data_IF_523345673790
#
_entry.id   IF_523345673790
#
_cell.length_a   1.000
_cell.length_b   1.000
_cell.length_c   1.000
_cell.angle_alpha   90.00
_cell.angle_beta   90.00
_cell.angle_gamma   90.00
#
_symmetry.space_group_name_H-M   'P 1'
#
loop_
_entity.id
_entity.type
_entity.pdbx_description
1 polymer ?
#
# COMPACT_ATOMS: atom_id res chain seq x y z
N UNK A 1 14.16 20.45 61.07
CA UNK A 1 14.35 19.62 60.08
C UNK A 1 13.13 20.29 58.97
N UNK A 2 13.32 20.99 58.10
CA UNK A 2 12.45 20.84 57.02
C UNK A 2 12.37 20.31 56.17
N UNK A 3 11.11 19.52 55.24
CA UNK A 3 11.05 18.72 54.25
C UNK A 3 10.27 19.57 52.77
N UNK A 4 10.77 20.07 52.16
CA UNK A 4 10.48 20.75 50.86
C UNK A 4 9.75 19.82 50.35
N UNK A 5 8.46 20.67 49.50
CA UNK A 5 7.96 20.06 48.77
C UNK A 5 8.22 20.51 47.18
N UNK A 6 8.62 19.34 46.37
CA UNK A 6 8.94 19.64 45.17
C UNK A 6 7.68 19.64 44.29
N UNK A 7 6.84 20.18 44.28
CA UNK A 7 5.90 20.17 43.43
C UNK A 7 6.13 20.40 41.95
N UNK A 8 6.44 19.54 40.92
CA UNK A 8 6.53 19.21 39.77
C UNK A 8 5.12 19.87 38.84
N UNK A 9 5.41 21.33 38.26
CA UNK A 9 4.69 21.54 37.70
C UNK A 9 4.43 20.97 35.94
N UNK A 10 3.20 20.41 35.56
CA UNK A 10 3.57 19.58 34.41
C UNK A 10 2.88 20.45 33.94
N UNK A 11 2.89 21.53 32.70
CA UNK A 11 2.68 22.21 32.36
C UNK A 11 1.49 21.44 31.11
N UNK A 12 0.39 21.30 31.42
CA UNK A 12 -1.01 20.76 30.63
C UNK A 12 -1.39 21.89 29.36
N UNK A 13 -0.49 21.71 28.24
CA UNK A 13 -0.88 22.52 27.41
C UNK A 13 -2.50 22.14 26.92
N UNK A 14 -3.20 23.25 27.04
CA UNK A 14 -4.96 23.54 26.47
C UNK A 14 -4.80 23.51 25.46
N UNK A 15 -5.34 22.51 24.26
CA UNK A 15 -5.56 22.36 23.59
C UNK A 15 -6.60 22.97 23.03
N UNK A 16 -6.31 24.52 22.35
CA UNK A 16 -7.72 24.92 22.51
C UNK A 16 -8.82 24.00 20.96
N UNK A 17 -10.12 23.93 21.71
CA UNK A 17 -11.29 23.22 20.88
C UNK A 17 -11.24 23.86 19.70
N UNK A 18 -10.57 23.96 19.11
CA UNK A 18 -11.12 24.80 17.66
C UNK A 18 -11.39 23.20 17.05
N UNK A 19 -12.92 23.44 16.61
CA UNK A 19 -13.15 22.07 15.91
C UNK A 19 -12.16 22.25 14.12
N UNK A 20 -11.73 20.86 14.27
CA UNK A 20 -10.95 20.65 13.27
C UNK A 20 -11.39 20.76 11.72
N UNK A 21 -11.33 21.73 10.33
CA UNK A 21 -11.81 21.39 9.09
C UNK A 21 -10.97 20.49 8.95
N UNK A 22 -11.99 19.33 8.81
CA UNK A 22 -11.76 17.99 8.23
C UNK A 22 -11.76 17.51 6.77
N UNK A 23 -12.17 18.75 6.11
CA UNK A 23 -11.98 19.26 4.47
C UNK A 23 -11.10 20.44 3.91
N UNK A 24 -10.05 19.69 2.98
CA UNK A 24 -9.22 20.79 2.83
C UNK A 24 -9.66 21.35 1.53
N UNK A 25 -10.09 22.59 1.14
CA UNK A 25 -10.57 23.56 0.11
C UNK A 25 -9.49 23.42 -0.86
N UNK A 26 -8.45 23.62 -0.45
CA UNK A 26 -7.32 23.59 -1.72
C UNK A 26 -7.14 22.70 -2.66
N UNK A 27 -6.98 23.47 -4.22
CA UNK A 27 -7.15 22.45 -5.14
C UNK A 27 -5.42 21.23 -5.07
N UNK A 28 -5.92 20.11 -5.87
CA UNK A 28 -4.85 18.92 -5.65
C UNK A 28 -3.87 19.77 -6.45
N UNK A 29 -3.49 20.27 -7.55
CA UNK A 29 -2.49 21.02 -8.22
C UNK A 29 -1.74 21.78 -7.03
N UNK A 30 -2.26 22.95 -6.24
CA UNK A 30 -1.50 23.66 -5.55
C UNK A 30 -1.13 23.16 -3.94
N UNK A 31 -1.99 22.08 -4.21
CA UNK A 31 -1.42 20.77 -2.64
C UNK A 31 0.34 19.77 -3.11
N UNK A 32 0.02 19.54 -4.10
CA UNK A 32 1.34 19.36 -5.22
C UNK A 32 2.38 20.31 -5.52
N UNK A 33 1.89 21.48 -5.51
CA UNK A 33 2.76 22.37 -5.94
C UNK A 33 3.83 23.06 -4.62
N UNK A 34 2.52 22.92 -3.45
CA UNK A 34 3.41 22.79 -2.08
C UNK A 34 4.47 22.13 -1.64
N UNK A 35 3.99 21.24 -2.28
CA UNK A 35 4.77 19.89 -1.27
C UNK A 35 6.24 19.56 -2.32
N UNK A 36 6.16 20.11 -3.90
CA UNK A 36 7.33 19.91 -4.35
C UNK A 36 8.31 21.24 -4.06
N UNK A 37 7.86 22.26 -3.13
CA UNK A 37 8.27 23.37 -3.00
C UNK A 37 8.81 23.36 -1.35
N UNK A 38 8.07 21.96 -0.53
CA UNK A 38 9.19 22.08 0.44
C UNK A 38 10.38 21.49 0.64
N UNK A 39 11.67 22.15 1.36
CA UNK A 39 12.64 22.18 1.56
C UNK A 39 13.16 20.70 2.20
N UNK A 40 12.26 20.53 3.25
CA UNK A 40 12.07 19.67 4.01
C UNK A 40 12.22 18.01 3.95
N UNK A 41 13.12 17.44 4.04
CA UNK A 41 13.15 15.83 3.67
C UNK A 41 11.63 15.54 4.61
N UNK A 42 11.06 14.08 4.22
CA UNK A 42 9.95 13.60 4.54
C UNK A 42 10.56 11.94 4.62
N UNK A 43 10.10 11.69 5.40
CA UNK A 43 9.97 9.95 5.62
C UNK A 43 8.81 9.07 4.98
N UNK A 44 8.54 8.61 4.08
CA UNK A 44 7.51 7.79 3.90
C UNK A 44 7.33 6.49 4.40
N UNK A 45 6.40 6.00 5.13
CA UNK A 45 6.27 5.01 6.39
C UNK A 45 4.45 3.82 5.93
N UNK A 46 4.64 3.51 5.95
CA UNK A 46 3.15 2.12 6.30
C UNK A 46 3.17 1.04 7.08
N UNK A 47 2.45 0.95 7.73
CA UNK A 47 1.78 0.59 8.71
C UNK A 47 0.28 -0.08 9.27
N UNK A 48 -0.07 -1.03 9.67
CA UNK A 48 -1.00 -1.57 9.99
C UNK A 48 -0.99 -2.20 11.41
N UNK A 49 -2.48 -1.95 12.04
CA UNK A 49 -2.76 -2.60 13.33
C UNK A 49 -4.07 -3.80 13.59
N UNK A 50 -4.10 -5.04 13.19
CA UNK A 50 -5.62 -5.39 13.95
C UNK A 50 -5.81 -5.10 15.09
N UNK A 51 -6.88 -4.43 15.86
CA UNK A 51 -7.55 -4.61 17.04
C UNK A 51 -8.70 -4.07 17.25
N UNK A 52 -9.45 -4.05 18.19
CA UNK A 52 -10.88 -3.57 17.86
C UNK A 52 -11.10 -2.06 18.35
N UNK A 53 -11.47 -1.38 17.99
CA UNK A 53 -11.37 0.02 17.80
C UNK A 53 -13.55 0.84 17.71
N UNK A 54 -13.89 0.66 19.11
CA UNK A 54 -15.07 0.96 19.88
C UNK A 54 -15.84 1.95 18.90
N UNK A 55 -15.41 3.24 18.59
CA UNK A 55 -15.52 4.11 17.69
C UNK A 55 -14.97 4.45 16.84
N UNK A 56 -14.81 3.97 15.80
CA UNK A 56 -13.95 4.02 14.67
C UNK A 56 -13.70 5.32 14.50
N UNK A 57 -14.93 6.18 14.67
CA UNK A 57 -15.24 7.67 14.08
C UNK A 57 -14.36 8.59 15.06
N UNK A 58 -14.41 8.71 16.46
CA UNK A 58 -14.14 9.48 17.18
C UNK A 58 -12.47 9.07 17.09
N UNK A 59 -12.08 7.98 17.26
CA UNK A 59 -10.38 7.60 16.86
C UNK A 59 -9.82 8.31 15.65
N UNK A 60 -10.63 8.17 14.41
CA UNK A 60 -10.28 9.12 13.18
C UNK A 60 -10.33 10.13 13.03
N UNK A 61 -11.08 11.13 14.36
CA UNK A 61 -10.99 12.71 14.56
C UNK A 61 -10.27 12.85 15.11
N UNK A 62 -9.63 11.93 16.57
CA UNK A 62 -8.49 12.69 17.19
C UNK A 62 -7.36 11.62 16.37
N UNK A 63 -7.07 10.69 15.78
CA UNK A 63 -6.14 10.50 15.27
C UNK A 63 -5.77 11.89 14.23
N UNK A 64 -6.58 12.45 13.50
CA UNK A 64 -6.12 13.15 12.56
C UNK A 64 -5.87 14.34 13.04
N UNK A 65 -6.43 14.52 14.51
CA UNK A 65 -5.77 16.22 15.24
C UNK A 65 -4.42 15.58 15.66
N UNK A 66 -3.95 15.02 15.87
CA UNK A 66 -2.20 14.67 16.63
C UNK A 66 -1.98 14.44 14.85
N UNK A 67 -2.17 13.73 14.08
CA UNK A 67 -1.16 14.01 12.79
C UNK A 67 -1.19 14.77 12.14
N UNK A 68 -2.02 15.83 11.92
CA UNK A 68 -2.29 16.68 11.16
C UNK A 68 -1.32 17.91 11.77
N UNK A 69 -1.24 18.00 13.38
CA UNK A 69 -0.22 18.52 14.03
C UNK A 69 1.11 18.90 13.57
N UNK A 70 1.63 17.17 13.45
CA UNK A 70 2.91 16.89 12.99
C UNK A 70 3.08 16.72 11.65
N UNK A 71 2.39 17.81 10.93
CA UNK A 71 2.29 17.69 9.23
C UNK A 71 2.28 16.84 8.24
N UNK A 72 1.74 15.30 9.00
CA UNK A 72 1.82 14.52 8.89
C UNK A 72 0.58 14.12 7.12
N UNK A 73 1.29 14.07 5.95
CA UNK A 73 0.42 13.81 4.69
C UNK A 73 0.02 11.98 4.50
N UNK A 74 -0.93 11.81 3.93
CA UNK A 74 -0.94 10.11 3.53
C UNK A 74 -2.20 9.71 3.43
N UNK A 75 -2.73 8.42 3.36
CA UNK A 75 -4.22 7.60 3.67
C UNK A 75 -3.61 7.04 4.55
N UNK A 76 -4.95 6.92 5.25
CA UNK A 76 -5.10 6.40 6.55
C UNK A 76 -7.06 5.60 6.37
N UNK A 77 -6.89 4.32 6.60
CA UNK A 77 -8.07 3.25 6.54
C UNK A 77 -8.50 3.08 8.40
N UNK A 78 -9.30 3.45 9.14
CA UNK A 78 -9.96 3.21 10.43
C UNK A 78 -11.40 1.91 10.25
N UNK A 79 -11.02 1.27 10.42
CA UNK A 79 -12.21 0.63 10.98
C UNK A 79 -12.26 -0.12 12.35
N UNK A 80 -13.75 -1.03 12.14
CA UNK A 80 -13.75 -1.59 14.66
C UNK A 80 -12.71 -2.39 14.33
N UNK A 81 -12.12 -3.09 12.63
CA UNK A 81 -11.08 -4.31 13.32
C UNK A 81 -9.49 -3.49 13.19
N UNK A 82 -9.41 -2.40 13.28
CA UNK A 82 -7.81 -1.90 12.97
C UNK A 82 -7.58 -0.77 12.35
N UNK A 83 -6.35 -0.13 11.69
CA UNK A 83 -6.02 1.05 11.18
C UNK A 83 -4.93 -0.05 10.50
N UNK A 84 -4.74 0.60 8.99
CA UNK A 84 -4.26 0.63 7.77
C UNK A 84 -3.96 1.77 7.25
N UNK A 85 -2.66 2.49 8.07
CA UNK A 85 -1.95 3.40 7.42
C UNK A 85 -0.53 3.74 6.24
N UNK A 86 -0.72 4.28 5.07
CA UNK A 86 0.46 4.82 4.46
C UNK A 86 0.35 6.34 4.88
N UNK A 87 1.99 6.92 5.12
CA UNK A 87 1.91 8.61 5.55
C UNK A 87 3.12 8.64 5.01
N UNK A 88 3.24 10.07 5.04
CA UNK A 88 4.85 10.69 5.17
C UNK A 88 4.91 11.95 6.07
N UNK A 89 5.62 12.01 6.79
CA UNK A 89 6.15 13.09 7.77
C UNK A 89 7.30 13.76 8.15
N UNK A 90 7.69 15.10 7.90
CA UNK A 90 9.12 15.54 7.75
C UNK A 90 9.88 14.96 9.14
N UNK A 91 11.20 14.65 8.28
CA UNK A 91 12.00 13.94 8.83
C UNK A 91 12.59 14.25 10.48
N UNK A 92 12.14 15.81 10.90
CA UNK A 92 12.33 16.15 12.04
C UNK A 92 11.45 15.49 12.75
N UNK A 93 9.89 15.44 12.04
CA UNK A 93 8.86 14.98 13.34
C UNK A 93 8.86 13.64 13.48
N UNK A 94 9.43 12.91 12.82
CA UNK A 94 9.95 11.51 12.83
C UNK A 94 9.59 10.76 14.55
N UNK A 95 10.33 10.78 15.08
CA UNK A 95 10.59 10.55 16.61
C UNK A 95 9.05 10.82 17.28
N UNK A 96 8.57 12.50 16.82
CA UNK A 96 7.31 12.62 17.49
C UNK A 96 6.21 11.91 16.88
N UNK A 97 6.12 11.70 15.61
CA UNK A 97 5.15 11.09 15.51
C UNK A 97 5.15 8.93 15.70
N UNK A 98 6.12 9.02 15.73
CA UNK A 98 6.44 7.27 17.05
C UNK A 98 5.93 7.60 18.40
N UNK A 99 6.66 8.61 19.03
CA UNK A 99 5.81 8.67 20.53
C UNK A 99 4.28 8.99 20.39
N UNK A 100 3.79 9.74 19.32
CA UNK A 100 2.29 9.88 19.57
C UNK A 100 1.80 8.45 18.94
N UNK A 101 2.07 7.69 17.87
CA UNK A 101 1.50 6.09 18.19
C UNK A 101 1.70 5.38 19.41
N UNK A 102 3.16 5.54 20.05
CA UNK A 102 3.36 4.57 21.20
C UNK A 102 2.12 5.30 22.71
N UNK A 103 1.43 6.14 22.10
CA UNK A 103 0.46 6.99 23.50
C UNK A 103 -0.73 6.13 23.30
N UNK A 104 -1.27 5.50 22.02
CA UNK A 104 -2.37 4.65 21.61
C UNK A 104 -1.58 3.07 21.77
N UNK A 105 -2.34 2.82 23.14
CA UNK A 105 -1.48 1.19 23.75
C UNK A 105 -1.77 0.37 22.64
N UNK A 106 -2.68 0.49 21.81
CA UNK A 106 -2.69 -0.92 20.71
C UNK A 106 -1.62 -0.73 19.65
N UNK A 107 -1.23 0.43 19.46
CA UNK A 107 0.11 0.92 18.38
C UNK A 107 1.03 1.14 19.44
N UNK A 108 1.08 1.18 19.90
CA UNK A 108 2.23 1.11 21.27
C UNK A 108 3.96 -0.18 20.66
N UNK A 109 4.34 0.00 19.79
CA UNK A 109 5.72 -0.09 19.04
C UNK A 109 5.36 -0.85 17.68
N UNK A 110 4.05 -0.30 17.40
CA UNK A 110 3.75 -1.13 16.15
C UNK A 110 5.25 -0.52 14.61
N UNK A 111 4.96 -1.55 13.95
CA UNK A 111 6.27 -1.52 13.31
C UNK A 111 6.22 -0.57 12.26
N UNK A 112 6.84 -0.02 12.32
CA UNK A 112 7.06 0.97 11.20
C UNK A 112 7.69 0.95 9.70
N UNK A 113 7.38 0.53 8.57
CA UNK A 113 7.69 0.31 7.32
C UNK A 113 8.56 1.45 6.57
N UNK A 114 9.87 1.68 6.70
CA UNK A 114 10.04 2.67 6.02
C UNK A 114 10.12 2.66 4.26
N UNK A 115 9.81 3.59 4.01
CA UNK A 115 10.11 3.13 2.29
C UNK A 115 11.78 2.72 2.26
N UNK A 116 11.77 1.97 0.60
CA UNK A 116 13.05 1.38 0.17
C UNK A 116 13.37 2.73 -0.57
N UNK A 117 12.85 3.49 -1.19
CA UNK A 117 13.34 4.41 -2.22
C UNK A 117 12.07 5.14 -1.98
N UNK A 118 12.51 6.20 -1.35
CA UNK A 118 11.73 7.69 -1.26
C UNK A 118 12.10 8.78 -1.25
N UNK A 119 11.59 9.85 -2.58
CA UNK A 119 11.97 10.74 -3.17
C UNK A 119 11.34 11.85 -1.72
N UNK A 120 10.71 11.46 -1.13
CA UNK A 120 9.81 12.56 -0.02
C UNK A 120 8.30 12.79 -0.34
N UNK A 121 7.82 12.63 -1.75
CA UNK A 121 6.69 13.27 -2.58
C UNK A 121 5.72 11.88 -2.93
N UNK A 122 5.60 11.33 -1.68
CA UNK A 122 4.30 9.76 -2.01
C UNK A 122 3.02 10.96 -1.93
N UNK A 123 2.75 11.61 -0.74
CA UNK A 123 1.41 12.11 -0.45
C UNK A 123 1.51 13.62 -0.28
N UNK A 124 0.72 14.38 -0.30
CA UNK A 124 0.40 15.92 -0.55
C UNK A 124 -0.68 16.50 0.72
N UNK A 125 -1.63 15.46 1.11
CA UNK A 125 -2.32 15.70 1.90
C UNK A 125 -2.44 14.59 3.33
N UNK A 126 -3.40 14.91 4.35
CA UNK A 126 -3.42 13.78 4.77
C UNK A 126 -4.99 13.60 4.58
N UNK A 127 -5.39 12.22 4.99
CA UNK A 127 -6.75 11.58 4.45
C UNK A 127 -6.72 10.51 5.22
N UNK A 128 -7.98 10.64 6.17
CA UNK A 128 -8.05 9.58 7.14
C UNK A 128 -9.93 9.01 6.93
N UNK A 129 -10.01 7.98 6.76
CA UNK A 129 -11.19 7.21 5.95
C UNK A 129 -11.69 6.43 6.98
N UNK A 130 -12.99 6.45 7.56
CA UNK A 130 -13.36 5.33 8.38
C UNK A 130 -13.79 4.47 7.34
N UNK A 131 -14.09 3.31 7.05
CA UNK A 131 -14.16 1.94 6.30
C UNK A 131 -14.97 0.65 7.59
N UNK A 132 -15.56 -0.53 6.38
CA UNK A 132 -16.19 -1.29 6.80
C UNK A 132 -15.01 -2.51 7.75
N UNK A 133 -14.08 -2.43 6.94
CA UNK A 133 -12.99 -3.42 7.12
C UNK A 133 -11.20 -2.20 6.26
N UNK A 134 -10.34 -2.61 7.25
CA UNK A 134 -9.33 -2.16 6.98
C UNK A 134 -8.34 -2.52 5.42
N UNK A 135 -8.71 -3.36 5.37
CA UNK A 135 -8.68 -4.07 3.60
C UNK A 135 -9.81 -4.85 3.10
N UNK A 136 -9.89 -4.94 2.21
CA UNK A 136 -11.39 -5.04 1.79
C UNK A 136 -10.87 -6.93 1.36
N UNK A 137 -11.62 -7.58 2.30
CA UNK A 137 -11.35 -9.13 2.35
C UNK A 137 -12.77 -9.90 1.81
N UNK A 138 -13.89 -9.44 2.03
CA UNK A 138 -15.14 -9.65 1.49
C UNK A 138 -15.70 -11.29 2.30
N UNK A 139 -14.59 -11.67 2.90
CA UNK A 139 -15.33 -12.42 4.39
C UNK A 139 -16.54 -12.61 4.61
N UNK A 140 -17.22 -12.83 5.19
CA UNK A 140 -18.74 -13.03 5.41
C UNK A 140 -19.09 -13.95 6.34
N UNK A 141 -17.89 -15.03 6.59
CA UNK A 141 -18.53 -16.33 7.47
C UNK A 141 -17.87 -15.87 9.05
N UNK A 142 -18.90 -15.69 9.57
CA UNK A 142 -18.90 -15.14 10.98
C UNK A 142 -18.23 -16.23 12.13
N UNK A 143 -17.82 -17.52 11.49
CA UNK A 143 -17.24 -18.27 12.06
C UNK A 143 -15.56 -18.03 11.81
N UNK A 144 -15.04 -16.95 10.63
CA UNK A 144 -13.73 -16.80 11.04
C UNK A 144 -13.07 -15.96 11.69
N UNK A 145 -12.16 -16.41 12.23
CA UNK A 145 -10.85 -15.71 13.50
C UNK A 145 -9.76 -15.13 12.97
N UNK A 146 -9.62 -14.35 13.06
CA UNK A 146 -8.60 -13.42 13.15
C UNK A 146 -7.37 -13.64 13.56
N UNK A 147 -8.14 -14.59 14.67
CA UNK A 147 -6.54 -15.08 16.02
C UNK A 147 -5.92 -15.84 15.70
N UNK A 148 -6.70 -16.96 15.13
CA UNK A 148 -6.01 -17.96 14.12
C UNK A 148 -5.28 -18.07 13.38
N UNK A 149 -3.96 -16.88 12.93
CA UNK A 149 -3.27 -16.66 11.67
C UNK A 149 -2.01 -17.43 11.45
N UNK A 150 -1.75 -17.47 10.18
CA UNK A 150 -0.11 -18.11 9.61
C UNK A 150 0.85 -17.49 10.61
N UNK A 151 2.12 -18.44 10.71
CA UNK A 151 3.32 -17.98 11.54
C UNK A 151 3.97 -16.81 10.86
N UNK A 152 4.77 -15.76 11.42
CA UNK A 152 5.65 -14.55 10.88
C UNK A 152 6.66 -15.43 10.71
N UNK A 153 7.65 -14.67 9.18
CA UNK A 153 8.43 -15.35 8.87
C UNK A 153 9.80 -14.23 8.74
N UNK A 154 11.05 -14.54 9.03
CA UNK A 154 11.98 -13.12 9.37
C UNK A 154 12.37 -13.34 7.50
N UNK A 155 13.65 -12.45 7.17
CA UNK A 155 13.76 -12.72 6.03
C UNK A 155 14.83 -13.66 5.42
N UNK A 156 15.55 -14.03 6.40
CA UNK A 156 16.41 -15.14 6.85
C UNK A 156 15.69 -16.33 7.05
N UNK A 157 14.40 -16.69 7.40
CA UNK A 157 13.66 -17.78 7.32
C UNK A 157 12.60 -18.14 6.01
N UNK A 158 12.23 -16.67 5.74
CA UNK A 158 11.99 -16.81 4.39
C UNK A 158 12.86 -17.49 3.59
N UNK A 159 14.22 -17.25 3.33
CA UNK A 159 14.99 -17.94 2.32
C UNK A 159 15.31 -19.08 2.33
N UNK A 160 15.43 -19.69 3.96
CA UNK A 160 15.23 -20.95 4.01
C UNK A 160 14.58 -22.32 3.48
N UNK A 161 13.00 -21.22 4.35
CA UNK A 161 12.25 -21.67 3.59
C UNK A 161 11.73 -22.48 2.10
N UNK A 162 12.08 -21.19 1.33
CA UNK A 162 11.79 -21.33 0.24
C UNK A 162 12.65 -21.87 -0.55
N UNK A 163 14.01 -22.51 -0.61
CA UNK A 163 14.98 -24.05 -0.77
C UNK A 163 14.41 -25.37 -0.12
N UNK A 164 13.13 -25.23 0.41
CA UNK A 164 12.73 -26.75 0.65
C UNK A 164 11.53 -26.45 -0.86
N UNK A 165 11.89 -27.47 -1.24
CA UNK A 165 11.15 -27.69 -2.72
C UNK A 165 8.92 -28.51 -2.34
N UNK A 166 9.07 -28.65 -0.71
CA UNK A 166 7.90 -28.58 -0.50
C UNK A 166 7.27 -27.78 -0.10
N UNK A 167 7.83 -25.85 -0.36
CA UNK A 167 7.21 -24.93 0.24
C UNK A 167 6.71 -23.77 -0.99
N UNK A 168 5.67 -23.60 -0.88
CA UNK A 168 4.80 -22.99 -1.95
C UNK A 168 4.92 -21.42 -1.56
N UNK A 169 5.67 -20.42 -2.72
CA UNK A 169 5.51 -19.07 -2.38
C UNK A 169 4.39 -18.63 -3.35
N UNK A 170 3.24 -17.96 -2.21
CA UNK A 170 2.36 -17.35 -2.78
C UNK A 170 2.12 -15.54 -2.70
N UNK A 171 2.25 -14.86 -4.10
CA UNK A 171 2.30 -13.51 -4.15
C UNK A 171 0.78 -12.76 -3.80
N UNK A 172 0.03 -12.52 -2.61
CA UNK A 172 -0.99 -12.06 -2.24
C UNK A 172 -1.15 -10.64 -2.73
N UNK A 173 -0.11 -10.27 -3.85
CA UNK A 173 -1.11 -9.17 -4.46
C UNK A 173 -2.02 -8.67 -6.02
N UNK A 174 -2.29 -8.01 -6.25
CA UNK A 174 -2.69 -8.18 -7.41
C UNK A 174 -1.91 -8.34 -8.28
N UNK A 175 -2.48 -8.45 -10.08
CA UNK A 175 -1.80 -8.96 -11.10
C UNK A 175 -0.46 -7.65 -11.20
N UNK A 176 -1.08 -6.04 -11.28
CA UNK A 176 -0.51 -4.99 -12.03
C UNK A 176 0.87 -5.05 -10.94
N UNK A 177 0.83 -5.67 -9.56
CA UNK A 177 2.05 -5.42 -8.67
C UNK A 177 2.87 -6.33 -8.95
N UNK A 178 2.91 -7.74 -9.21
CA UNK A 178 3.33 -9.01 -10.03
C UNK A 178 4.22 -8.55 -10.76
N UNK A 179 3.55 -7.95 -11.75
CA UNK A 179 4.06 -7.93 -13.36
C UNK A 179 5.37 -6.82 -13.19
N UNK A 180 5.74 -5.92 -12.40
CA UNK A 180 6.31 -5.37 -11.86
C UNK A 180 7.90 -6.04 -11.29
N UNK A 181 7.50 -6.60 -10.28
CA UNK A 181 8.76 -7.56 -9.58
C UNK A 181 7.49 -8.17 -8.40
N UNK A 182 8.53 -9.70 -8.53
CA UNK A 182 7.83 -10.54 -7.35
C UNK A 182 9.07 -11.66 -6.82
N UNK A 183 8.94 -12.28 -6.11
CA UNK A 183 9.75 -13.38 -5.48
C UNK A 183 9.83 -13.95 -6.47
N UNK A 184 11.34 -14.90 -7.02
CA UNK A 184 11.47 -16.19 -7.58
C UNK A 184 10.51 -17.26 -7.31
N UNK A 185 9.89 -17.74 -8.11
CA UNK A 185 9.02 -18.96 -8.07
C UNK A 185 7.85 -18.73 -7.04
N UNK A 186 7.71 -17.66 -6.95
CA UNK A 186 5.94 -17.03 -6.82
C UNK A 186 5.23 -17.38 -7.49
N UNK A 187 3.85 -17.97 -6.78
CA UNK A 187 2.68 -18.59 -7.77
C UNK A 187 1.88 -17.02 -7.29
N UNK A 188 1.09 -16.23 -9.06
CA UNK A 188 0.79 -15.17 -9.07
C UNK A 188 -0.82 -16.09 -8.75
N UNK A 189 -1.62 -15.36 -7.90
CA UNK A 189 -3.38 -15.54 -7.65
C UNK A 189 -3.63 -14.52 -9.11
N UNK A 190 -4.27 -15.02 -9.83
CA UNK A 190 -4.33 -14.39 -11.18
C UNK A 190 -6.10 -13.40 -11.15
N UNK A 191 -5.82 -12.32 -9.53
CA UNK A 191 -7.12 -11.71 -9.47
C UNK A 191 -7.22 -10.23 -9.44
N UNK A 192 -8.06 -9.25 -9.73
CA UNK A 192 -8.10 -7.99 -9.89
C UNK A 192 -8.28 -7.39 -8.56
N UNK A 193 -9.10 -8.12 -7.63
CA UNK A 193 -8.79 -7.92 -5.67
C UNK A 193 -8.73 -8.79 -5.22
N UNK A 194 -8.05 -8.05 -3.94
CA UNK A 194 -7.83 -9.20 -2.39
C UNK A 194 -9.47 -9.84 -2.36
N UNK A 195 -10.23 -9.66 -2.17
CA UNK A 195 -11.72 -9.88 -2.20
C UNK A 195 -12.05 -11.15 -3.24
N UNK A 196 -11.42 -11.24 -4.67
CA UNK A 196 -12.12 -12.51 -5.05
C UNK A 196 -10.55 -13.24 -5.03
N UNK A 197 -9.06 -12.72 -4.67
CA UNK A 197 -7.34 -13.43 -4.54
C UNK A 197 -7.98 -15.24 -3.58
N UNK A 198 -8.48 -14.53 -2.35
CA UNK A 198 -8.91 -14.91 -0.92
C UNK A 198 -9.81 -16.53 -0.91
N UNK A 199 -11.09 -16.68 -1.85
CA UNK A 199 -11.57 -18.01 -2.23
C UNK A 199 -10.87 -18.58 -3.86
N UNK A 200 -10.14 -17.78 -4.65
CA UNK A 200 -9.29 -18.18 -5.51
C UNK A 200 -8.29 -18.79 -5.16
N UNK A 201 -7.14 -18.06 -3.98
CA UNK A 201 -6.15 -18.77 -3.37
C UNK A 201 -6.43 -20.14 -2.46
N UNK A 202 -7.11 -20.69 -1.99
CA UNK A 202 -7.55 -21.85 -1.08
C UNK A 202 -7.85 -22.84 -2.11
N UNK A 203 -8.86 -21.68 -3.52
CA UNK A 203 -9.37 -23.31 -4.48
C UNK A 203 -8.23 -23.83 -5.44
N UNK A 204 -7.17 -23.00 -5.61
CA UNK A 204 -5.98 -23.34 -6.60
C UNK A 204 -4.59 -23.59 -5.81
N UNK A 205 -4.79 -24.05 -4.30
CA UNK A 205 -3.94 -24.95 -3.40
C UNK A 205 -4.43 -25.88 -2.75
N UNK A 206 -5.92 -26.17 -3.25
CA UNK A 206 -6.60 -27.00 -2.39
C UNK A 206 -6.48 -28.63 -2.74
N UNK A 207 -5.35 -28.53 -3.41
CA UNK A 207 -4.65 -30.31 -3.18
C UNK A 207 -3.46 -30.03 -2.57
N UNK A 208 -2.88 -29.18 -1.89
CA UNK A 208 -2.02 -29.25 -1.25
C UNK A 208 -2.09 -28.29 0.32
N UNK A 209 -2.54 -28.91 0.85
CA UNK A 209 -2.85 -28.41 2.23
C UNK A 209 -2.10 -28.96 3.45
N UNK A 210 -1.33 -29.87 2.96
CA UNK A 210 -0.14 -30.46 3.90
C UNK A 210 1.36 -29.66 3.38
N UNK A 211 1.15 -29.02 2.80
CA UNK A 211 2.53 -28.46 1.57
C UNK A 211 2.79 -26.97 2.75
N UNK A 212 4.14 -26.61 2.68
CA UNK A 212 4.37 -25.76 3.78
C UNK A 212 4.04 -24.58 2.15
N UNK A 213 2.76 -23.30 2.66
CA UNK A 213 2.41 -22.17 2.21
C UNK A 213 3.23 -20.80 2.80
N UNK A 214 3.65 -20.07 1.85
CA UNK A 214 4.37 -19.33 2.03
C UNK A 214 3.72 -17.88 1.64
N UNK A 215 2.86 -16.63 2.32
CA UNK A 215 2.40 -15.98 1.66
C UNK A 215 3.83 -14.27 1.78
N UNK A 216 2.87 -13.44 0.67
CA UNK A 216 3.87 -12.25 0.90
C UNK A 216 2.89 -11.09 0.30
N UNK A 217 3.15 -9.98 0.58
CA UNK A 217 2.50 -8.82 -0.32
C UNK A 217 3.44 -7.60 0.08
N UNK A 218 3.01 -6.59 -0.25
CA UNK A 218 3.77 -5.29 0.01
C UNK A 218 4.60 -5.03 1.62
N UNK A 219 3.47 -4.94 2.37
CA UNK A 219 3.79 -4.57 4.09
C UNK A 219 3.28 -5.16 4.49
N UNK A 220 2.75 -6.37 4.49
CA UNK A 220 2.29 -7.86 5.22
C UNK A 220 0.69 -7.80 5.63
N UNK A 221 -0.24 -6.51 5.59
CA UNK A 221 -1.47 -6.61 5.79
C UNK A 221 -2.32 -7.74 5.23
N UNK A 222 -2.49 -7.84 4.44
CA UNK A 222 -2.83 -8.60 3.39
C UNK A 222 -2.47 -9.97 3.60
N UNK A 223 -1.67 -10.57 3.83
CA UNK A 223 -0.91 -11.81 4.22
C UNK A 223 -1.10 -12.26 5.71
N UNK A 224 -1.48 -11.26 6.24
CA UNK A 224 -2.04 -11.75 7.82
C UNK A 224 -3.25 -12.00 7.74
N UNK A 225 -4.25 -11.45 7.12
CA UNK A 225 -5.69 -11.94 7.39
C UNK A 225 -5.69 -13.22 5.80
N UNK A 226 -4.94 -13.36 4.80
CA UNK A 226 -5.17 -14.39 4.06
C UNK A 226 -4.89 -15.56 4.99
N UNK A 227 -3.59 -15.83 5.62
CA UNK A 227 -3.36 -16.92 6.77
C UNK A 227 -4.06 -17.33 7.17
N UNK A 228 -4.53 -16.66 8.21
CA UNK A 228 -5.78 -16.90 8.76
C UNK A 228 -7.17 -17.72 7.74
N UNK A 229 -7.48 -16.99 6.74
CA UNK A 229 -8.34 -17.59 5.95
C UNK A 229 -8.08 -19.02 5.02
N UNK A 230 -6.41 -19.10 5.04
CA UNK A 230 -6.13 -20.45 4.86
C UNK A 230 -6.31 -21.43 5.93
N UNK A 231 -5.65 -21.25 6.85
CA UNK A 231 -6.06 -21.70 8.47
C UNK A 231 -7.78 -22.59 8.15
N UNK A 232 -8.46 -21.34 8.41
CA UNK A 232 -9.80 -21.51 8.39
C UNK A 232 -10.32 -22.51 6.91
N UNK A 233 -9.63 -22.90 6.38
CA UNK A 233 -9.86 -23.64 5.30
C UNK A 233 -9.06 -25.14 4.78
N UNK A 234 -8.59 -25.31 6.41
CA UNK A 234 -7.86 -26.27 6.37
C UNK A 234 -6.93 -26.73 6.09
N UNK A 235 -5.83 -25.58 5.63
CA UNK A 235 -4.45 -25.80 5.39
C UNK A 235 -3.52 -25.81 6.60
N UNK A 236 -2.61 -26.80 7.01
CA UNK A 236 -1.80 -26.87 8.09
C UNK A 236 -0.65 -26.21 8.15
N UNK A 237 -0.11 -25.72 7.01
CA UNK A 237 1.00 -24.92 7.24
C UNK A 237 1.63 -23.90 6.55
N UNK A 238 1.11 -22.61 7.24
CA UNK A 238 1.03 -21.57 6.87
C UNK A 238 1.69 -20.51 7.46
N UNK A 239 2.45 -19.53 6.40
CA UNK A 239 3.38 -18.63 6.63
C UNK A 239 3.46 -17.87 5.98
N UNK A 240 3.53 -16.29 6.51
CA UNK A 240 3.63 -15.18 6.11
C UNK A 240 4.64 -14.13 6.13
N UNK A 241 5.59 -13.75 5.36
CA UNK A 241 6.59 -12.73 5.36
C UNK A 241 6.03 -11.20 6.31
N UNK A 242 6.58 -11.80 7.20
CA UNK A 242 6.99 -10.36 8.52
C UNK A 242 7.06 -9.15 7.71
N UNK A 243 6.22 -8.21 7.78
CA UNK A 243 6.34 -6.80 7.21
C UNK A 243 6.53 -6.91 5.79
N UNK A 244 6.18 -7.63 5.21
CA UNK A 244 6.15 -8.33 3.29
C UNK A 244 7.94 -7.46 2.98
N UNK A 245 7.00 -7.27 1.63
CA UNK A 245 8.52 -7.04 0.57
C UNK A 245 9.13 -5.84 1.25
N UNK A 246 8.82 -4.43 1.46
CA UNK A 246 9.26 -4.05 2.55
C UNK A 246 10.14 -4.12 3.57
N UNK A 247 9.73 -4.70 4.23
CA UNK A 247 10.51 -5.18 5.52
C UNK A 247 11.90 -6.17 4.76
N UNK A 248 11.18 -7.36 4.32
CA UNK A 248 12.20 -8.23 3.57
C UNK A 248 13.45 -7.26 2.73
N UNK A 249 13.53 -6.15 1.86
CA UNK A 249 14.43 -5.49 1.36
C UNK A 249 15.32 -4.92 2.44
N UNK A 250 14.53 -4.02 3.35
CA UNK A 250 15.78 -4.06 4.42
C UNK A 250 16.45 -4.58 5.11
N UNK A 251 16.14 -5.77 5.46
CA UNK A 251 16.45 -7.04 6.31
C UNK A 251 17.70 -7.66 5.33
N UNK A 252 17.28 -7.64 4.63
CA UNK A 252 18.35 -8.37 2.83
C UNK A 252 19.40 -7.22 3.04
N UNK A 253 19.23 -5.31 3.02
CA UNK A 253 20.30 -5.05 2.92
C UNK A 253 21.19 -4.70 3.91
N UNK A 254 20.66 -4.88 5.00
CA UNK A 254 21.22 -4.52 6.43
C UNK A 254 21.69 -5.73 7.13
N UNK A 255 21.57 -7.22 6.62
CA UNK A 255 22.09 -8.52 7.12
C UNK A 255 22.90 -8.82 6.07
N UNK A 256 23.00 -8.13 5.10
CA UNK A 256 23.61 -8.94 4.01
C UNK A 256 23.03 -10.57 3.28
N UNK A 257 22.18 -10.26 3.23
CA UNK A 257 21.50 -11.82 2.69
C UNK A 257 21.22 -11.80 1.26
N UNK A 258 21.20 -12.96 0.64
CA UNK A 258 20.91 -13.30 -0.47
C UNK A 258 19.29 -12.68 -0.72
N UNK A 259 18.90 -11.90 -1.82
CA UNK A 259 17.48 -11.25 -2.17
C UNK A 259 17.20 -11.75 -3.09
N UNK A 260 15.89 -12.43 -2.91
CA UNK A 260 15.14 -13.46 -3.72
C UNK A 260 13.94 -12.92 -3.95
N UNK A 261 14.10 -11.43 -3.95
CA UNK A 261 12.85 -10.63 -4.97
C UNK A 261 13.87 -10.03 -5.93
N UNK A 262 13.22 -10.07 -7.30
CA UNK A 262 13.41 -9.22 -8.52
C UNK A 262 12.31 -8.46 -9.08
N UNK A 263 13.01 -7.18 -9.56
CA UNK A 263 12.27 -5.98 -10.34
C UNK A 263 11.94 -4.96 -8.64
N UNK A 264 10.43 -4.88 -9.38
CA UNK A 264 9.79 -3.39 -8.15
C UNK A 264 8.94 -3.49 -7.35
N UNK A 265 8.80 -3.20 -6.19
CA UNK A 265 7.32 -3.16 -5.54
C UNK A 265 6.72 -2.34 -5.81
N UNK A 266 5.16 -2.64 -6.14
CA UNK A 266 4.19 -1.79 -6.49
C UNK A 266 3.97 -0.86 -5.12
N UNK A 267 3.86 0.73 -4.93
CA UNK A 267 3.47 1.08 -3.85
C UNK A 267 2.19 1.97 -4.16
N UNK A 268 1.11 2.62 -3.08
CA UNK A 268 0.10 2.83 -3.17
C UNK A 268 0.22 4.15 -3.00
N UNK A 269 0.62 4.57 -3.78
CA UNK A 269 1.34 6.29 -3.20
C UNK A 269 1.62 7.17 -5.11
N UNK A 270 2.52 8.40 -4.54
CA UNK A 270 2.67 8.94 -5.88
C UNK A 270 3.63 8.54 -6.49
N UNK A 271 4.64 7.77 -5.85
CA UNK A 271 5.51 7.09 -7.02
C UNK A 271 5.69 5.44 -7.47
N UNK A 272 4.09 5.54 -7.15
CA UNK A 272 3.72 3.95 -8.10
C UNK A 272 4.28 2.88 -7.95
N UNK A 273 6.27 2.83 -7.47
CA UNK A 273 6.92 1.59 -7.50
C UNK A 273 8.03 2.28 -6.19
N UNK A 274 9.13 0.88 -5.64
CA UNK A 274 10.36 1.01 -5.13
C UNK A 274 10.97 -0.25 -5.86
N UNK A 275 12.53 0.55 -6.29
CA UNK A 275 13.09 -0.13 -6.98
C UNK A 275 13.58 -1.29 -5.69
N UNK A 276 13.66 -2.56 -5.93
CA UNK A 276 14.08 -3.51 -5.12
C UNK A 276 15.50 -4.27 -5.53
N UNK A 277 15.73 -4.38 -6.74
CA UNK A 277 16.94 -4.93 -7.60
C UNK A 277 16.71 -4.05 -9.03
N UNK A 278 18.16 -4.34 -9.74
CA UNK A 278 18.14 -3.43 -11.01
C UNK A 278 16.92 -4.20 -12.10
N UNK A 279 16.42 -5.52 -11.95
CA UNK A 279 15.88 -6.70 -12.94
C UNK A 279 15.10 -5.14 -13.73
N UNK A 280 14.33 -5.60 -14.67
CA UNK A 280 13.32 -4.70 -15.40
C UNK A 280 12.87 -6.31 -16.10
N UNK A 281 11.54 -6.90 -15.38
CA UNK A 281 11.17 -7.82 -16.25
C UNK A 281 9.58 -8.11 -16.52
N UNK A 282 9.09 -6.38 -16.40
CA UNK A 282 7.78 -5.93 -16.87
C UNK A 282 8.20 -5.61 -18.63
N UNK A 283 6.64 -5.64 -19.25
CA UNK A 283 6.60 -4.37 -20.84
C UNK A 283 6.02 -3.48 -20.62
N UNK A 284 6.68 -2.81 -21.40
CA UNK A 284 5.43 -1.58 -21.72
C UNK A 284 4.37 -2.12 -22.28
N UNK A 285 3.36 -1.29 -21.64
CA UNK A 285 1.67 -2.14 -22.53
C UNK A 285 1.24 -1.16 -23.93
N UNK A 286 2.10 -0.58 -24.94
CA UNK A 286 2.00 -0.11 -25.53
C UNK A 286 2.84 -0.77 -26.69
N UNK A 287 4.34 -0.60 -26.30
CA UNK A 287 5.32 -1.35 -27.10
C UNK A 287 6.16 -2.66 -27.12
N UNK A 288 5.66 -3.46 -26.07
CA UNK A 288 6.45 -3.90 -25.70
C UNK A 288 7.48 -4.66 -25.28
N UNK A 289 8.30 -3.19 -25.54
CA UNK A 289 9.85 -2.85 -24.56
C UNK A 289 10.32 -3.18 -23.52
N UNK A 290 11.04 -3.88 -22.56
CA UNK A 290 11.27 -4.28 -21.08
C UNK A 290 10.94 -2.60 -20.74
N UNK A 291 9.58 -2.48 -19.75
CA UNK A 291 9.67 -1.33 -18.66
C UNK A 291 8.83 -1.62 -17.30
N UNK A 292 9.52 -1.18 -16.59
CA UNK A 292 8.79 -1.47 -15.12
C UNK A 292 7.89 0.23 -14.60
N UNK A 293 8.09 0.86 -15.67
CA UNK A 293 7.22 2.27 -14.55
C UNK A 293 5.71 2.29 -15.19
N UNK A 294 4.81 2.56 -13.88
CA UNK A 294 3.71 2.21 -13.69
C UNK A 294 3.34 4.33 -14.03
N UNK A 295 2.18 4.30 -14.82
CA UNK A 295 1.48 5.53 -14.62
C UNK A 295 -0.10 5.03 -15.38
N UNK A 296 -0.44 6.51 -14.56
CA UNK A 296 -2.11 6.34 -14.91
C UNK A 296 -2.02 7.53 -16.21
N UNK A 297 -3.15 7.15 -16.86
CA UNK A 297 -3.31 7.95 -18.01
C UNK A 297 -3.56 9.17 -17.81
N UNK A 298 -3.00 10.15 -18.69
CA UNK A 298 -3.12 11.35 -18.41
C UNK A 298 -4.39 11.85 -18.93
N UNK A 299 -5.36 11.37 -19.35
CA UNK A 299 -6.86 11.44 -19.44
C UNK A 299 -7.66 11.59 -18.48
N UNK A 300 -8.30 12.33 -17.71
CA UNK A 300 -8.72 12.39 -16.60
C UNK A 300 -10.22 11.35 -16.30
N UNK A 301 -10.69 11.22 -17.95
CA UNK A 301 -11.54 10.51 -17.73
C UNK A 301 -11.06 8.80 -18.14
N UNK A 302 -10.27 8.27 -18.26
CA UNK A 302 -9.68 7.36 -18.12
C UNK A 302 -9.21 6.97 -17.23
N UNK A 303 -7.85 7.80 -16.27
CA UNK A 303 -7.00 7.68 -15.90
C UNK A 303 -6.30 5.91 -15.03
N UNK A 304 -6.23 5.17 -16.29
CA UNK A 304 -6.29 3.77 -16.20
C UNK A 304 -4.69 3.56 -16.15
N UNK A 305 -4.12 2.80 -14.95
CA UNK A 305 -3.29 2.47 -14.38
C UNK A 305 -2.54 1.73 -15.67
N UNK A 306 -1.11 1.66 -16.05
CA UNK A 306 -0.48 0.85 -17.05
C UNK A 306 1.19 0.77 -17.37
N UNK A 307 1.93 0.35 -17.65
CA UNK A 307 2.93 -0.03 -17.90
C UNK A 307 3.51 0.84 -18.99
N UNK A 308 4.39 1.64 -18.85
CA UNK A 308 4.75 2.48 -20.12
C UNK A 308 5.87 2.90 -19.88
N UNK A 309 6.77 2.87 -21.27
CA UNK A 309 8.14 3.20 -21.33
C UNK A 309 8.21 4.98 -21.81
N UNK A 310 9.14 5.66 -21.74
CA UNK A 310 9.95 6.58 -21.84
C UNK A 310 9.55 6.80 -23.11
N UNK A 311 9.46 6.14 -24.68
CA UNK A 311 9.31 6.65 -25.36
C UNK A 311 7.91 6.48 -25.78
N UNK A 312 6.97 5.88 -25.31
CA UNK A 312 6.01 5.76 -25.57
C UNK A 312 5.24 6.85 -24.75
N UNK A 313 5.69 6.98 -23.54
CA UNK A 313 5.51 8.41 -23.02
C UNK A 313 5.53 9.46 -23.37
N UNK A 314 6.60 9.77 -24.38
CA UNK A 314 6.41 11.12 -25.11
C UNK A 314 5.63 10.95 -26.31
N UNK A 315 5.49 9.74 -26.76
CA UNK A 315 4.52 9.41 -28.28
C UNK A 315 3.21 10.07 -27.84
N UNK A 316 2.93 9.19 -26.61
CA UNK A 316 1.41 9.79 -26.30
C UNK A 316 1.11 10.33 -25.61
N UNK A 317 2.00 11.55 -24.96
CA UNK A 317 1.31 12.63 -23.95
C UNK A 317 1.37 11.61 -22.76
N UNK A 318 1.71 10.37 -22.46
CA UNK A 318 1.44 10.02 -21.06
C UNK A 318 -0.01 9.20 -21.24
N UNK A 319 -0.28 9.32 -22.24
CA UNK A 319 -1.81 8.89 -22.24
C UNK A 319 -1.83 7.16 -23.07
N UNK A 320 -2.75 6.58 -22.74
CA UNK A 320 -3.20 4.70 -22.68
C UNK A 320 -3.00 4.53 -24.10
N UNK A 321 -3.80 5.55 -25.02
CA UNK A 321 -4.53 5.04 -26.56
C UNK A 321 -4.37 6.76 -27.18
N UNK A 322 -4.65 7.04 -28.12
CA UNK A 322 -4.62 7.47 -29.36
C UNK A 322 -5.41 8.58 -29.24
N UNK A 323 -6.63 7.77 -29.04
CA UNK A 323 -8.58 8.32 -28.25
C UNK A 323 -8.00 9.24 -27.16
N UNK A 324 -7.26 8.45 -26.27
CA UNK A 324 -7.46 9.43 -24.57
C UNK A 324 -5.61 10.30 -24.83
N UNK A 325 -4.93 10.18 -25.95
CA UNK A 325 -4.22 11.50 -26.40
C UNK A 325 -5.14 12.98 -26.85
N UNK A 326 -6.14 12.59 -27.85
CA UNK A 326 -6.82 13.30 -28.50
C UNK A 326 -7.86 14.02 -27.06
N UNK A 327 -8.15 13.36 -26.27
CA UNK A 327 -9.02 14.01 -25.35
C UNK A 327 -8.05 14.88 -24.16
N UNK A 328 -7.05 14.29 -24.17
CA UNK A 328 -6.20 14.98 -23.17
C UNK A 328 -5.82 16.42 -23.54
N UNK A 329 -5.23 16.23 -25.70
CA UNK A 329 -5.02 17.39 -26.03
C UNK A 329 -6.28 18.85 -26.32
N UNK A 330 -7.55 18.45 -25.72
CA UNK A 330 -8.30 19.50 -25.88
C UNK A 330 -8.38 20.34 -25.23
N UNK A 331 -9.13 21.89 -24.85
CA UNK A 331 -9.32 22.52 -23.93
C UNK A 331 -9.98 21.87 -23.40
N UNK A 332 -9.79 22.44 -22.15
CA UNK A 332 -10.20 22.09 -20.75
C UNK A 332 -11.44 21.80 -20.69
N UNK A 333 -12.39 23.04 -21.21
CA UNK A 333 -13.84 22.90 -21.23
C UNK A 333 -14.16 21.76 -21.39
N UNK A 334 -14.03 21.60 -22.89
CA UNK A 334 -14.49 20.37 -23.70
C UNK A 334 -14.40 18.70 -23.02
N UNK A 335 -13.16 18.85 -21.95
CA UNK A 335 -12.71 17.75 -21.43
C UNK A 335 -14.09 17.56 -20.38
N UNK A 336 -13.64 18.33 -19.64
CA UNK A 336 -15.13 18.87 -18.58
C UNK A 336 -16.30 17.86 -19.26
N UNK A 337 -16.75 18.72 -20.46
CA UNK A 337 -18.05 18.15 -20.85
C UNK A 337 -18.18 17.07 -21.07
N UNK A 338 -16.88 15.99 -21.94
CA UNK A 338 -17.07 14.71 -22.21
C UNK A 338 -17.67 14.19 -20.72
N UNK A 339 -16.62 14.42 -19.52
CA UNK A 339 -16.87 13.96 -18.30
C UNK A 339 -17.86 13.90 -17.51
N UNK A 340 -18.78 14.58 -18.40
CA UNK A 340 -20.35 15.34 -17.75
C UNK A 340 -21.07 13.99 -17.71
N UNK A 341 -21.68 13.09 -16.32
CA UNK A 341 -21.99 12.20 -16.38
C UNK A 341 -21.57 10.76 -16.99
N UNK A 342 -20.40 10.81 -17.08
CA UNK A 342 -19.45 9.50 -16.95
C UNK A 342 -19.18 8.68 -15.72
N UNK A 343 -19.57 7.94 -15.17
CA UNK A 343 -18.77 7.23 -14.00
C UNK A 343 -17.49 6.58 -14.03
N UNK A 344 -16.76 8.06 -13.62
CA UNK A 344 -15.18 7.46 -13.81
C UNK A 344 -14.77 6.00 -12.53
N UNK A 345 -15.73 5.81 -11.86
CA UNK A 345 -15.10 5.06 -11.13
C UNK A 345 -14.76 3.47 -10.98
N UNK A 346 -14.96 2.66 -12.23
CA UNK A 346 -15.10 1.37 -12.31
C UNK A 346 -13.94 1.11 -13.33
N UNK A 347 -12.72 1.89 -13.73
CA UNK A 347 -12.04 1.60 -14.60
C UNK A 347 -10.51 1.82 -14.43
N UNK A 348 -10.43 2.06 -12.94
CA UNK A 348 -9.40 2.99 -12.50
C UNK A 348 -8.06 1.86 -12.24
N UNK A 349 -8.05 1.35 -12.48
CA UNK A 349 -7.20 -0.36 -12.30
C UNK A 349 -6.99 -1.04 -13.72
N UNK A 350 -5.91 -1.13 -14.08
CA UNK A 350 -6.25 -2.26 -15.84
C UNK A 350 -6.70 -3.92 -15.33
N UNK A 351 -7.77 -3.96 -14.89
CA UNK A 351 -8.40 -5.21 -15.07
C UNK A 351 -7.55 -6.51 -15.94
N UNK A 352 -6.94 -6.87 -15.70
CA UNK A 352 -5.65 -7.57 -16.78
C UNK A 352 -6.10 -8.43 -18.11
N UNK A 353 -7.22 -8.86 -18.15
CA UNK A 353 -7.79 -9.65 -18.61
C UNK A 353 -8.49 -8.92 -20.04
N UNK A 354 -8.82 -7.66 -19.86
CA UNK A 354 -9.74 -7.40 -20.67
C UNK A 354 -9.60 -5.91 -21.44
N UNK A 355 -7.97 -4.80 -20.97
CA UNK A 355 -8.31 -3.81 -21.02
C UNK A 355 -6.77 -3.58 -22.09
N UNK A 356 -5.68 -3.78 -21.24
CA UNK A 356 -4.35 -3.08 -22.07
C UNK A 356 -3.45 -4.21 -21.73
N UNK A 357 -3.84 -5.44 -21.84
CA UNK A 357 -2.39 -5.68 -23.07
C UNK A 357 -2.76 -4.66 -24.12
N UNK A 358 -1.16 -4.19 -24.34
CA UNK A 358 -1.32 -3.80 -25.75
C UNK A 358 -1.55 -4.71 -26.40
N UNK A 359 -1.86 -4.85 -27.59
CA UNK A 359 -2.11 -5.83 -29.15
C UNK A 359 -0.69 -5.85 -29.11
N UNK A 360 0.05 -6.65 -28.16
CA UNK A 360 1.25 -7.58 -28.52
C UNK A 360 0.76 -8.03 -29.44
N UNK A 361 1.10 -7.55 -30.63
CA UNK A 361 0.49 -7.82 -32.24
C UNK A 361 1.36 -9.33 -32.53
N UNK A 362 0.57 -10.39 -32.55
CA UNK A 362 1.48 -12.02 -32.79
C UNK A 362 2.73 -11.17 -33.84
#
# INVERSE_FOLDING_TARGET
MQVRNFVHHASVLKISTTMAVLHNRVSQKELKERLYQEIEPRTTISFYQYFFIEDPKKFRDDLYSSLNALNVFGRIYVATEGINAQISVPQNNFELLRNCLNEIEPLNNVRLNIAVDDDGKSFWVLKIKVRDKIVADGIADASFDMRNKGKYVSAEDFNKLTENPDTIVVDMRNHYEYEVGHFKNAIEIPSDTFREQLPMSAEMLDDRKEKNIIMYCTGGIRCEKASAYLLHRGFKNVYHLEGGIIHYAQQAKEKNIDNKFIGKNFVFDDRLGERITEDVIAKCHQCGKPADSHTNCKNDACHLLFIQCEECAKKYDGCCSDECQEIYNMPEGEQKQLRKGKMNGMMVFNKSKQRLRPRLNN
#
